data_IF_619314339230
#
_entry.id   IF_619314339230
#
_cell.length_a   1.000
_cell.length_b   1.000
_cell.length_c   1.000
_cell.angle_alpha   90.00
_cell.angle_beta   90.00
_cell.angle_gamma   90.00
#
_symmetry.space_group_name_H-M   'P 1'
#
loop_
_entity.id
_entity.type
_entity.pdbx_description
1 polymer ?
#
# COMPACT_ATOMS: atom_id res chain seq x y z
N UNK A 1 -3.77 -0.83 17.21
CA UNK A 1 -3.89 0.32 16.50
C UNK A 1 -5.46 -0.35 15.41
N UNK A 2 -6.36 0.52 15.13
CA UNK A 2 -6.97 -0.54 14.04
C UNK A 2 -6.37 0.39 12.52
N UNK A 3 -6.55 -0.67 11.74
CA UNK A 3 -6.01 -0.50 10.19
C UNK A 3 -6.40 0.59 9.68
N UNK A 4 -8.03 1.44 10.40
CA UNK A 4 -7.70 3.11 9.81
C UNK A 4 -7.16 3.62 10.43
N UNK A 5 -6.57 3.54 12.13
CA UNK A 5 -6.11 5.00 12.75
C UNK A 5 -4.35 4.40 12.06
N UNK A 6 -4.10 3.28 11.77
CA UNK A 6 -2.87 3.18 11.56
C UNK A 6 -2.29 4.06 10.19
N UNK A 7 -3.42 4.09 9.30
CA UNK A 7 -3.21 4.61 7.85
C UNK A 7 -3.31 5.93 7.55
N UNK A 8 -4.47 7.31 8.84
CA UNK A 8 -4.39 8.01 8.87
C UNK A 8 -2.88 8.60 10.20
N UNK A 9 -2.28 8.09 10.90
CA UNK A 9 -1.00 8.27 11.64
C UNK A 9 0.24 8.28 10.24
N UNK A 10 0.40 7.76 9.58
CA UNK A 10 1.23 7.36 8.77
C UNK A 10 0.72 8.50 7.65
N UNK A 11 -0.34 8.83 7.14
CA UNK A 11 -1.01 9.94 6.04
C UNK A 11 -0.14 11.28 7.02
N UNK A 12 -0.50 11.54 7.84
CA UNK A 12 -0.11 12.57 8.74
C UNK A 12 1.55 13.07 8.71
N UNK A 13 2.14 11.83 9.19
CA UNK A 13 3.42 11.89 9.28
C UNK A 13 4.21 12.42 8.07
N UNK A 14 3.60 11.44 6.80
CA UNK A 14 4.12 11.84 6.08
C UNK A 14 4.40 13.19 5.09
N UNK A 15 2.69 13.48 5.39
CA UNK A 15 2.24 15.07 5.07
C UNK A 15 2.96 16.11 5.69
N UNK A 16 3.70 15.72 6.82
CA UNK A 16 4.64 16.49 7.54
C UNK A 16 6.25 16.98 7.57
N UNK A 17 6.55 15.72 6.81
CA UNK A 17 7.70 15.40 6.13
C UNK A 17 8.23 16.50 5.15
N UNK A 18 9.05 18.05 5.71
CA UNK A 18 9.58 18.34 4.40
C UNK A 18 10.51 17.96 3.68
N UNK A 19 10.89 16.88 3.09
CA UNK A 19 11.83 16.09 1.77
C UNK A 19 11.38 14.99 1.65
N UNK A 20 10.37 14.42 1.77
CA UNK A 20 9.86 13.29 1.55
C UNK A 20 11.21 12.21 0.86
N UNK A 21 11.17 10.89 0.61
CA UNK A 21 11.73 9.74 -0.17
C UNK A 21 11.15 9.67 -0.82
N UNK A 22 11.45 8.80 -2.18
CA UNK A 22 11.12 8.81 -3.63
C UNK A 22 10.05 7.27 -2.89
N UNK A 23 10.44 6.44 -1.39
CA UNK A 23 9.08 5.23 -1.10
C UNK A 23 8.15 6.34 -0.24
N UNK A 24 8.51 7.08 0.11
CA UNK A 24 7.77 7.68 1.18
C UNK A 24 6.57 8.65 0.04
N UNK A 25 6.74 9.57 -0.99
CA UNK A 25 5.78 9.59 -2.15
C UNK A 25 4.94 8.75 -2.77
N UNK A 26 5.00 7.40 -2.75
CA UNK A 26 4.98 5.96 -3.36
C UNK A 26 4.00 5.99 -2.49
N UNK A 27 4.30 5.81 -0.96
CA UNK A 27 3.10 5.36 0.48
C UNK A 27 2.16 5.75 0.30
N UNK A 28 2.67 7.50 -0.01
CA UNK A 28 1.78 8.33 0.44
C UNK A 28 0.66 8.64 -0.83
N UNK A 29 1.00 8.38 -1.98
CA UNK A 29 0.06 8.16 -2.85
C UNK A 29 -1.25 6.98 -3.08
N UNK A 30 0.12 5.79 -2.67
CA UNK A 30 -1.19 4.30 -2.60
C UNK A 30 -1.87 5.00 -1.32
N UNK A 31 -1.50 5.60 -0.27
CA UNK A 31 -2.89 5.74 0.79
C UNK A 31 -3.69 6.57 0.11
N UNK A 32 -3.04 7.92 -0.58
CA UNK A 32 -4.63 8.98 -0.93
C UNK A 32 -5.34 7.72 -2.18
N UNK A 33 -4.79 6.83 -3.01
CA UNK A 33 -5.68 5.61 -3.49
C UNK A 33 -6.51 4.93 -2.68
N UNK A 34 -6.02 4.31 -1.61
CA UNK A 34 -6.52 3.07 -0.93
C UNK A 34 -7.84 4.04 -0.17
N UNK A 35 -7.62 5.60 -0.19
CA UNK A 35 -8.93 6.62 1.14
C UNK A 35 -9.92 7.13 0.16
N UNK A 36 -9.59 6.77 -1.04
CA UNK A 36 -10.62 7.24 -2.03
C UNK A 36 -12.15 7.12 -1.56
N UNK A 37 -13.28 7.93 -1.88
CA UNK A 37 -14.21 7.68 -0.66
C UNK A 37 -15.04 6.78 -2.20
N UNK A 38 -14.72 6.82 -3.63
CA UNK A 38 -15.19 5.95 -4.26
C UNK A 38 -14.16 4.74 -4.26
N UNK A 39 -14.64 3.51 -4.55
CA UNK A 39 -13.49 3.07 -4.75
C UNK A 39 -13.43 2.52 -6.14
N UNK A 40 -12.27 2.59 -6.68
CA UNK A 40 -12.04 3.08 -7.96
C UNK A 40 -10.99 1.67 -8.17
N UNK A 41 -11.76 0.76 -8.93
CA UNK A 41 -10.86 -0.89 -9.23
C UNK A 41 -9.82 -0.85 -10.33
N UNK A 42 -9.92 0.15 -10.84
CA UNK A 42 -9.09 -0.06 -11.99
C UNK A 42 -7.55 1.04 -11.51
N UNK A 43 -7.87 2.14 -10.66
CA UNK A 43 -6.85 2.83 -10.34
C UNK A 43 -5.85 1.67 -9.30
N UNK A 44 -6.74 1.09 -8.69
CA UNK A 44 -6.44 0.53 -7.84
C UNK A 44 -5.65 -0.42 -7.80
N UNK A 45 -5.88 -1.24 -8.83
CA UNK A 45 -4.73 -2.69 -9.55
C UNK A 45 -3.73 -1.94 -10.89
N UNK A 46 -3.92 -1.03 -11.03
CA UNK A 46 -3.00 -0.11 -11.90
C UNK A 46 -1.75 0.42 -10.69
N UNK A 47 -2.41 0.74 -9.35
CA UNK A 47 -1.17 1.17 -8.07
C UNK A 47 -0.37 0.22 -8.04
N UNK A 48 -1.38 -1.15 -7.71
CA UNK A 48 -0.69 -2.50 -6.87
C UNK A 48 0.43 -2.42 -7.96
N UNK A 49 0.35 -2.57 -8.90
CA UNK A 49 1.14 -3.21 -10.15
C UNK A 49 2.55 -2.20 -10.06
N UNK A 50 2.29 -0.78 -10.57
CA UNK A 50 3.57 -0.02 -10.16
C UNK A 50 4.64 0.14 -8.88
N UNK A 51 3.18 -0.10 -7.83
CA UNK A 51 4.58 -0.59 -6.64
C UNK A 51 4.68 -2.48 -7.00
N UNK A 52 4.48 -2.85 -7.11
CA UNK A 52 5.07 -4.50 -7.43
C UNK A 52 6.67 -4.31 -8.67
N UNK A 53 6.06 -3.46 -9.52
CA UNK A 53 7.45 -3.13 -10.86
C UNK A 53 8.58 -2.55 -10.00
N UNK A 54 8.20 -1.83 -9.21
CA UNK A 54 9.11 -0.73 -8.48
C UNK A 54 9.90 -1.04 -7.40
N UNK A 55 9.31 -2.17 -6.72
CA UNK A 55 9.74 -2.51 -5.71
C UNK A 55 9.63 -4.63 -5.74
N UNK A 56 10.41 -4.97 -6.60
CA UNK A 56 10.73 -6.14 -6.80
C UNK A 56 10.68 -7.10 -5.18
N UNK A 57 11.17 -6.57 -4.46
CA UNK A 57 11.26 -7.58 -3.28
C UNK A 57 9.52 -7.57 -2.22
N UNK A 58 8.91 -6.69 -2.56
CA UNK A 58 7.35 -6.13 -2.23
C UNK A 58 6.40 -6.90 -2.78
N UNK A 59 5.99 -8.01 -3.59
CA UNK A 59 5.51 -9.23 -3.58
C UNK A 59 5.85 -10.46 -3.12
N UNK A 60 7.06 -10.71 -2.97
CA UNK A 60 8.00 -11.63 -1.99
C UNK A 60 7.61 -11.61 -0.55
N UNK A 61 8.05 -10.51 -0.31
CA UNK A 61 7.96 -9.62 1.25
C UNK A 61 6.34 -9.78 1.80
N UNK A 62 5.18 -9.50 1.02
CA UNK A 62 3.75 -9.73 1.56
C UNK A 62 3.60 -11.40 1.27
N UNK A 63 3.94 -11.82 0.01
CA UNK A 63 3.95 -13.40 0.67
C UNK A 63 3.88 -14.20 1.47
N UNK A 64 5.14 -13.81 1.90
CA UNK A 64 5.94 -14.27 3.01
C UNK A 64 5.31 -13.87 4.27
N UNK A 65 5.20 -12.98 4.42
CA UNK A 65 4.43 -12.42 5.70
C UNK A 65 3.10 -12.76 5.71
N UNK A 66 2.35 -13.21 4.99
CA UNK A 66 0.95 -13.31 5.05
C UNK A 66 0.52 -14.52 4.66
N UNK A 67 1.45 -14.92 3.86
CA UNK A 67 1.07 -16.19 3.67
C UNK A 67 0.37 -16.68 2.69
N UNK A 68 -0.37 -15.28 1.92
CA UNK A 68 -0.59 -15.64 0.65
C UNK A 68 -0.30 -15.45 -0.43
N UNK A 69 -0.27 -16.53 -1.64
CA UNK A 69 0.17 -16.15 -2.81
C UNK A 69 -0.82 -15.42 -3.95
N UNK A 70 0.12 -14.85 -4.28
CA UNK A 70 -0.34 -13.48 -5.81
C UNK A 70 -1.23 -14.44 -6.65
N UNK A 71 -2.48 -14.17 -6.60
CA UNK A 71 -3.67 -14.40 -7.42
C UNK A 71 -3.69 -13.34 -8.69
N UNK A 72 -4.33 -13.53 -9.94
CA UNK A 72 -4.12 -12.27 -10.83
C UNK A 72 -5.65 -11.57 -10.47
N UNK A 73 -5.36 -10.17 -10.78
CA UNK A 73 -6.84 -9.68 -10.35
C UNK A 73 -8.17 -9.79 -10.28
N UNK A 74 -7.91 -10.41 -11.99
CA UNK A 74 -9.15 -10.80 -12.31
C UNK A 74 -10.57 -12.07 -11.56
N UNK A 75 -9.14 -12.61 -10.46
CA UNK A 75 -9.46 -13.30 -9.22
C UNK A 75 -9.74 -12.59 -7.76
N UNK A 76 -9.94 -11.69 -7.90
CA UNK A 76 -10.10 -10.69 -6.73
C UNK A 76 -11.23 -10.35 -6.53
N UNK A 77 -11.68 -10.05 -5.15
CA UNK A 77 -12.96 -9.05 -5.28
C UNK A 77 -12.43 -7.54 -4.87
N UNK A 78 -13.17 -7.08 -4.59
CA UNK A 78 -12.83 -5.13 -4.61
C UNK A 78 -12.44 -5.34 -3.08
N UNK A 79 -12.85 -6.14 -2.38
CA UNK A 79 -11.81 -6.03 -0.92
C UNK A 79 -10.72 -6.95 -0.75
N UNK A 80 -10.27 -7.65 -1.59
CA UNK A 80 -9.06 -8.34 -1.86
C UNK A 80 -8.08 -7.35 -2.20
N UNK A 81 -8.75 -6.75 -3.39
CA UNK A 81 -8.20 -5.44 -4.10
C UNK A 81 -7.36 -4.48 -3.03
N UNK A 82 -8.68 -4.20 -2.18
CA UNK A 82 -8.54 -3.04 -1.21
C UNK A 82 -7.51 -3.76 0.06
N UNK A 83 -7.49 -4.70 0.23
CA UNK A 83 -6.63 -5.03 1.58
C UNK A 83 -5.06 -5.54 1.07
N UNK A 84 -4.75 -5.81 -0.45
CA UNK A 84 -3.84 -5.83 -0.98
C UNK A 84 -3.17 -4.35 -1.53
N UNK A 85 -3.65 -3.40 -1.55
CA UNK A 85 -3.22 -2.02 -1.33
C UNK A 85 -2.91 -2.14 0.15
N UNK A 86 -3.92 -2.49 1.21
CA UNK A 86 -3.00 -1.59 2.70
C UNK A 86 -2.15 -2.71 2.88
N UNK A 87 -1.49 -4.21 3.08
CA UNK A 87 -0.24 -4.92 2.78
C UNK A 87 0.29 -4.21 2.00
N UNK A 88 0.49 -3.37 0.91
CA UNK A 88 1.57 -2.97 0.11
C UNK A 88 2.15 -1.84 0.81
N UNK A 89 0.71 -0.62 1.28
CA UNK A 89 1.44 0.04 2.31
C UNK A 89 1.94 0.09 3.99
N UNK A 90 1.86 -1.29 4.29
CA UNK A 90 2.07 -1.68 5.59
C UNK A 90 3.76 -1.66 5.02
N UNK A 91 4.32 -2.94 4.03
CA UNK A 91 5.32 -2.99 4.30
C UNK A 91 6.19 -2.58 3.31
N UNK A 92 5.62 -1.47 2.18
CA UNK A 92 6.60 -0.56 2.18
C UNK A 92 7.06 0.67 3.32
N UNK A 93 6.04 0.68 4.55
CA UNK A 93 6.37 1.88 5.03
C UNK A 93 7.49 0.89 6.14
N UNK A 94 7.31 -0.35 6.07
CA UNK A 94 8.48 -0.87 7.34
C UNK A 94 9.65 -0.76 6.48
N UNK A 95 9.86 -0.85 4.87
CA UNK A 95 10.88 -0.39 4.27
C UNK A 95 11.36 0.65 4.37
N UNK A 96 10.57 1.55 4.58
CA UNK A 96 10.98 2.91 4.92
C UNK A 96 10.98 3.64 6.50
N UNK A 97 11.36 2.78 7.10
CA UNK A 97 11.67 2.01 8.63
C UNK A 97 10.57 3.23 9.36
N UNK A 98 9.50 3.76 8.53
CA UNK A 98 8.79 4.85 9.57
C UNK A 98 7.85 4.00 10.63
N UNK A 99 8.41 4.43 11.80
CA UNK A 99 7.84 4.18 13.09
C UNK A 99 6.53 4.76 12.94
N UNK A 100 5.41 3.97 13.16
CA UNK A 100 4.30 5.23 13.57
C UNK A 100 3.49 4.18 14.97
#
# INVERSE_FOLDING_TARGET
MEKKDYIEVLLKSLKEKREPSELEEDILTTILTYKKEHFDRTECERKIAENNLKYMKLNATITSLSGSYSKPFVRLSDDDIKHTLYLQIETMAMMAQLKC
#
